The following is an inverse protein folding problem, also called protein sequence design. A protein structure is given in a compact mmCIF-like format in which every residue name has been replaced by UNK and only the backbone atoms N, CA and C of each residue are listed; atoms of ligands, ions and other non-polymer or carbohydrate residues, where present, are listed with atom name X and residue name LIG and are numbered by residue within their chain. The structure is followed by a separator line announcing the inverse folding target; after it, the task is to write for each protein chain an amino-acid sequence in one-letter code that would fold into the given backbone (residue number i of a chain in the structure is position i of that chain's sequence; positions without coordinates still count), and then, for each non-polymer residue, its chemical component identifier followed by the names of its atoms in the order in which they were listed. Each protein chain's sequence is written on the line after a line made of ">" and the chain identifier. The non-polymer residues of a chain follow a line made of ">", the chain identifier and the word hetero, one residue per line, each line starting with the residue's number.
data_IF_224529400457
#
_entry.id   IF_224529400457
#
_cell.length_a   1.000
_cell.length_b   1.000
_cell.length_c   1.000
_cell.angle_alpha   90.00
_cell.angle_beta   90.00
_cell.angle_gamma   90.00
#
_symmetry.space_group_name_H-M   'P 1'
#
loop_
_entity.id
_entity.type
_entity.pdbx_description
1 polymer ?
#
# COMPACT_ATOMS: atom_id res chain seq x y z
N UNK A 1 54.64 21.90 -50.02
CA UNK A 1 55.71 23.05 -49.32
C UNK A 1 55.27 22.13 -47.42
N UNK A 2 56.01 21.31 -46.81
CA UNK A 2 57.22 20.66 -47.00
C UNK A 2 57.39 19.33 -45.88
N UNK A 3 58.45 18.53 -46.47
CA UNK A 3 58.82 17.39 -45.90
C UNK A 3 58.82 16.15 -45.15
N UNK A 4 58.67 15.00 -45.78
CA UNK A 4 58.51 13.95 -44.96
C UNK A 4 59.40 13.40 -44.08
N UNK A 5 59.57 12.86 -43.21
CA UNK A 5 60.31 12.26 -42.47
C UNK A 5 60.27 10.88 -42.01
N UNK A 6 60.75 10.04 -42.79
CA UNK A 6 60.95 8.43 -42.82
C UNK A 6 61.95 7.81 -41.50
N UNK A 7 61.06 7.09 -40.61
CA UNK A 7 61.84 6.49 -39.48
C UNK A 7 61.87 5.25 -40.00
N UNK A 8 62.59 4.43 -40.62
CA UNK A 8 62.03 2.71 -41.22
C UNK A 8 62.93 2.33 -39.46
N UNK A 9 62.15 1.03 -39.13
CA UNK A 9 62.87 0.34 -38.03
C UNK A 9 63.17 -1.20 -38.81
N UNK A 10 63.93 -1.94 -39.05
CA UNK A 10 64.19 -2.81 -39.38
C UNK A 10 63.32 -4.34 -38.54
N UNK A 11 63.14 -5.49 -39.69
CA UNK A 11 62.30 -6.50 -39.69
C UNK A 11 62.84 -7.76 -38.13
N UNK A 12 61.81 -8.77 -37.87
CA UNK A 12 62.06 -9.97 -37.24
C UNK A 12 61.20 -10.73 -37.93
N UNK A 13 62.04 -12.06 -37.74
CA UNK A 13 61.98 -12.95 -37.81
C UNK A 13 60.09 -13.92 -38.60
N UNK A 14 60.94 -14.61 -39.85
CA UNK A 14 59.96 -15.89 -40.43
C UNK A 14 59.32 -16.73 -39.55
N UNK A 15 58.10 -17.50 -39.73
CA UNK A 15 58.15 -18.73 -40.02
C UNK A 15 57.65 -19.21 -38.51
N UNK A 16 56.72 -19.76 -38.94
CA UNK A 16 55.86 -21.09 -37.90
C UNK A 16 54.53 -21.14 -38.20
N UNK A 17 53.68 -22.41 -38.97
CA UNK A 17 52.56 -22.66 -38.93
C UNK A 17 52.12 -23.59 -37.65
N UNK A 18 51.78 -23.13 -37.01
CA UNK A 18 51.09 -23.86 -35.55
C UNK A 18 50.27 -25.03 -36.02
N UNK A 19 50.43 -26.41 -36.24
CA UNK A 19 49.41 -27.08 -36.53
C UNK A 19 48.63 -27.43 -35.26
N UNK A 20 47.29 -26.85 -35.05
CA UNK A 20 46.44 -26.54 -34.53
C UNK A 20 45.76 -28.99 -34.22
N UNK A 21 46.31 -28.74 -33.21
CA UNK A 21 46.03 -30.61 -32.95
C UNK A 21 44.91 -30.28 -32.07
N UNK A 22 43.88 -31.22 -33.26
CA UNK A 22 42.65 -31.46 -32.52
C UNK A 22 42.54 -32.36 -31.21
N UNK A 23 42.53 -31.75 -30.56
CA UNK A 23 42.55 -32.89 -29.32
C UNK A 23 41.22 -32.75 -28.66
N UNK A 24 40.31 -33.33 -29.22
CA UNK A 24 39.37 -33.98 -27.96
C UNK A 24 39.71 -34.27 -27.07
N UNK A 25 39.45 -33.28 -25.79
CA UNK A 25 39.50 -34.29 -24.30
C UNK A 25 38.36 -32.90 -23.74
N UNK A 26 37.16 -33.48 -23.76
CA UNK A 26 36.51 -33.99 -22.60
C UNK A 26 36.47 -33.37 -21.08
N UNK A 27 35.92 -32.41 -21.56
CA UNK A 27 35.40 -31.27 -20.48
C UNK A 27 33.60 -30.44 -20.71
N UNK A 28 33.21 -31.60 -21.11
CA UNK A 28 31.99 -31.14 -21.58
C UNK A 28 30.95 -31.91 -20.56
N UNK A 29 30.93 -31.88 -19.03
CA UNK A 29 29.65 -32.78 -18.74
C UNK A 29 29.86 -32.50 -17.44
N UNK A 30 30.53 -31.30 -16.31
CA UNK A 30 29.92 -31.14 -15.23
C UNK A 30 29.46 -29.63 -15.07
N UNK A 31 28.87 -28.98 -15.61
CA UNK A 31 28.12 -27.93 -15.42
C UNK A 31 26.29 -27.97 -15.71
N UNK A 32 26.39 -29.23 -15.39
CA UNK A 32 24.81 -30.03 -14.89
C UNK A 32 23.93 -28.76 -13.98
N UNK A 33 22.73 -27.93 -14.39
CA UNK A 33 22.27 -26.72 -13.90
C UNK A 33 21.84 -26.81 -12.41
N UNK A 34 22.88 -25.80 -11.60
CA UNK A 34 22.55 -25.41 -10.13
C UNK A 34 21.72 -24.44 -10.33
N UNK A 35 20.74 -24.08 -11.42
CA UNK A 35 19.92 -22.75 -11.65
C UNK A 35 18.69 -22.91 -11.44
N UNK A 36 17.77 -24.13 -10.73
CA UNK A 36 16.37 -24.07 -10.96
C UNK A 36 15.44 -24.39 -9.71
N UNK A 37 16.51 -23.82 -8.72
CA UNK A 37 15.60 -23.50 -7.45
C UNK A 37 16.08 -21.86 -6.73
N UNK A 38 15.23 -21.19 -7.94
CA UNK A 38 14.67 -20.48 -7.51
C UNK A 38 12.83 -20.34 -7.41
N UNK A 39 12.68 -20.21 -5.50
CA UNK A 39 11.92 -20.48 -5.28
C UNK A 39 11.21 -18.85 -5.58
N UNK A 40 10.22 -19.48 -6.87
CA UNK A 40 9.01 -18.40 -6.87
C UNK A 40 8.06 -17.92 -6.23
N UNK A 41 8.13 -17.23 -5.70
CA UNK A 41 7.70 -16.78 -4.14
C UNK A 41 6.19 -16.29 -4.73
N UNK A 42 5.45 -16.51 -4.95
CA UNK A 42 4.05 -16.64 -5.34
C UNK A 42 4.01 -15.48 -4.85
N UNK A 43 3.34 -13.88 -5.07
CA UNK A 43 2.51 -13.22 -4.52
C UNK A 43 1.22 -13.84 -4.17
N UNK A 44 1.14 -13.32 -2.54
CA UNK A 44 0.10 -13.63 -2.09
C UNK A 44 -1.10 -12.67 -2.23
N UNK A 45 -2.11 -13.11 -2.04
CA UNK A 45 -3.37 -12.15 -2.48
C UNK A 45 -3.39 -10.37 -1.99
N UNK A 46 -2.54 -9.66 -2.33
CA UNK A 46 -2.76 -7.94 -2.21
C UNK A 46 -4.29 -7.65 -1.48
N UNK A 47 -4.47 -7.24 -0.53
CA UNK A 47 -5.50 -6.88 -0.11
C UNK A 47 -5.37 -4.90 -0.53
N UNK A 48 -6.50 -4.43 -1.02
CA UNK A 48 -6.57 -3.32 -1.36
C UNK A 48 -6.94 -2.51 -0.01
N UNK A 49 -6.46 -1.62 0.39
CA UNK A 49 -7.11 -1.00 1.70
C UNK A 49 -8.60 -0.59 1.78
N UNK A 50 -9.29 -0.43 2.52
CA UNK A 50 -11.12 -0.40 2.18
C UNK A 50 -11.42 0.27 3.15
N UNK A 51 -12.05 1.21 3.32
CA UNK A 51 -13.27 1.91 4.20
C UNK A 51 -13.95 1.47 4.55
N UNK A 52 -14.76 0.43 6.07
CA UNK A 52 -15.65 -0.31 5.87
C UNK A 52 -16.93 0.85 6.79
N UNK A 53 -18.03 0.54 6.48
CA UNK A 53 -18.83 2.02 6.88
C UNK A 53 -20.16 0.76 7.89
N UNK A 54 -20.01 0.22 8.94
CA UNK A 54 -20.81 -0.74 9.50
C UNK A 54 -22.09 0.63 9.74
N UNK A 55 -23.13 0.11 9.50
CA UNK A 55 -24.49 0.83 9.43
C UNK A 55 -25.69 -0.47 9.67
N UNK A 56 -26.61 -0.12 9.61
CA UNK A 56 -27.76 -0.54 10.22
C UNK A 56 -29.18 0.23 9.52
N UNK A 57 -30.58 -0.83 9.08
CA UNK A 57 -31.45 0.22 8.80
C UNK A 57 -32.11 0.99 9.75
N UNK A 58 -32.58 1.94 9.16
CA UNK A 58 -33.29 3.16 10.00
C UNK A 58 -32.34 4.18 10.55
N UNK A 59 -30.66 4.25 10.39
CA UNK A 59 -29.82 4.68 10.85
C UNK A 59 -30.00 6.50 10.24
N UNK A 60 -30.74 7.59 10.73
CA UNK A 60 -30.71 8.90 10.26
C UNK A 60 -29.21 9.39 9.48
N UNK A 61 -28.18 9.12 10.45
CA UNK A 61 -26.72 9.63 9.93
C UNK A 61 -26.01 8.66 9.13
N UNK A 62 -26.43 7.85 9.16
CA UNK A 62 -26.04 7.12 8.14
C UNK A 62 -26.59 7.54 6.45
N UNK A 63 -28.05 7.78 6.64
CA UNK A 63 -28.46 8.25 5.33
C UNK A 63 -27.92 9.31 5.13
N UNK A 64 -27.45 10.51 6.27
CA UNK A 64 -26.72 11.81 5.81
C UNK A 64 -25.63 11.54 5.20
N UNK A 65 -24.77 10.69 5.42
CA UNK A 65 -23.60 10.05 4.97
C UNK A 65 -23.95 9.73 3.37
N UNK A 66 -25.37 8.99 2.95
CA UNK A 66 -25.08 8.37 1.54
C UNK A 66 -25.80 9.48 0.69
N UNK A 67 -26.22 11.00 1.06
CA UNK A 67 -26.60 11.77 0.31
C UNK A 67 -25.54 12.89 0.64
N UNK A 68 -24.41 12.85 1.06
CA UNK A 68 -23.18 13.94 1.57
C UNK A 68 -22.26 13.50 0.71
N UNK A 69 -22.21 12.27 0.50
CA UNK A 69 -20.28 12.02 1.03
C UNK A 69 -20.34 10.42 -0.34
N UNK A 70 -21.30 9.45 -0.09
CA UNK A 70 -21.10 8.37 -0.95
C UNK A 70 -21.27 8.70 -2.64
N UNK A 71 -22.27 9.44 -2.97
CA UNK A 71 -22.32 9.72 -4.45
C UNK A 71 -20.81 10.02 -4.92
N UNK A 72 -20.11 10.97 -4.19
CA UNK A 72 -19.11 11.25 -4.61
C UNK A 72 -17.42 10.70 -4.29
N UNK A 73 -17.73 10.09 -3.64
CA UNK A 73 -16.66 9.26 -2.37
C UNK A 73 -15.35 8.49 -3.31
N UNK A 74 -16.20 7.49 -4.23
CA UNK A 74 -15.28 6.65 -5.42
C UNK A 74 -14.66 7.89 -5.90
N UNK A 75 -14.78 8.87 -6.59
CA UNK A 75 -13.72 9.87 -6.97
C UNK A 75 -12.88 11.13 -6.06
N UNK A 76 -13.23 10.35 -4.69
CA UNK A 76 -12.11 11.00 -3.73
C UNK A 76 -10.87 10.53 -3.67
N UNK A 77 -9.97 11.14 -3.49
CA UNK A 77 -8.49 10.63 -3.48
C UNK A 77 -8.52 9.39 -1.93
N UNK A 78 -9.42 9.93 -1.18
CA UNK A 78 -9.86 8.86 -0.11
C UNK A 78 -10.35 7.72 -0.81
N UNK A 79 -11.37 7.68 -1.65
CA UNK A 79 -12.28 7.10 -1.76
C UNK A 79 -11.81 5.94 -3.31
N UNK A 80 -10.39 6.36 -3.63
CA UNK A 80 -9.28 5.69 -4.75
C UNK A 80 -8.62 4.94 -4.02
N UNK A 81 -8.38 5.35 -2.90
CA UNK A 81 -7.06 4.57 -2.28
C UNK A 81 -7.69 3.68 -1.21
N UNK A 82 -8.93 4.04 -0.68
CA UNK A 82 -9.49 2.79 0.47
C UNK A 82 -11.16 2.86 0.08
N UNK A 83 -11.69 1.87 -1.30
CA UNK A 83 -12.96 1.86 -1.58
C UNK A 83 -13.87 1.81 -0.41
N UNK A 84 -14.87 1.95 -0.66
CA UNK A 84 -16.26 2.08 0.60
C UNK A 84 -16.36 1.02 0.64
N UNK A 85 -16.73 -0.07 1.68
CA UNK A 85 -17.31 -1.33 1.58
C UNK A 85 -18.41 -1.11 3.23
N UNK A 86 -19.70 -1.30 2.63
CA UNK A 86 -20.59 -1.46 4.00
C UNK A 86 -21.40 -2.88 3.98
N UNK A 87 -21.05 -2.48 5.55
CA UNK A 87 -21.35 -3.80 6.53
C UNK A 87 -22.52 -3.65 7.44
N UNK A 88 -23.66 -4.32 7.12
CA UNK A 88 -24.85 -4.52 8.70
C UNK A 88 -23.99 -5.06 9.65
N UNK A 89 -24.37 -3.99 10.48
CA UNK A 89 -23.71 -4.11 11.80
C UNK A 89 -24.54 -5.56 12.64
N UNK A 90 -25.84 -5.83 12.21
CA UNK A 90 -26.21 -6.84 12.85
C UNK A 90 -26.25 -8.48 11.77
N UNK A 91 -25.41 -8.09 10.81
CA UNK A 91 -25.19 -9.53 10.46
C UNK A 91 -23.45 -9.62 10.43
N UNK A 92 -22.70 -8.84 10.78
CA UNK A 92 -21.25 -8.69 10.84
C UNK A 92 -20.75 -7.33 11.45
N UNK A 93 -20.38 -7.43 12.89
CA UNK A 93 -19.70 -6.45 13.64
C UNK A 93 -18.12 -6.51 13.44
N UNK A 94 -17.55 -7.16 13.04
CA UNK A 94 -16.46 -7.21 12.18
C UNK A 94 -16.16 -7.04 11.16
N UNK A 95 -17.03 -7.19 9.91
CA UNK A 95 -16.82 -6.85 8.30
C UNK A 95 -16.01 -8.47 8.15
N UNK A 96 -16.04 -9.47 8.64
CA UNK A 96 -15.01 -10.18 8.28
C UNK A 96 -13.68 -10.33 8.30
N UNK A 97 -13.38 -9.40 8.72
CA UNK A 97 -11.74 -9.44 9.71
C UNK A 97 -11.39 -9.93 10.63
N UNK A 98 -10.59 -10.57 10.64
CA UNK A 98 -10.10 -11.30 12.11
C UNK A 98 -9.56 -10.38 12.73
N UNK A 99 -9.89 -11.01 14.30
CA UNK A 99 -9.06 -9.75 15.21
C UNK A 99 -9.64 -8.34 15.50
N UNK A 100 -10.43 -7.79 14.12
CA UNK A 100 -11.14 -6.51 14.23
C UNK A 100 -11.82 -6.10 15.68
N UNK A 101 -11.66 -5.13 16.24
CA UNK A 101 -12.68 -4.48 17.22
C UNK A 101 -14.13 -4.29 16.55
N UNK A 102 -14.92 -5.23 17.40
CA UNK A 102 -16.79 -5.27 17.00
C UNK A 102 -16.71 -4.03 16.52
N UNK A 103 -17.21 -2.95 15.78
CA UNK A 103 -18.78 -2.18 15.62
C UNK A 103 -19.44 -2.17 16.55
N UNK A 104 -19.69 -1.19 17.75
CA UNK A 104 -21.20 -1.06 18.35
C UNK A 104 -22.11 -0.31 18.22
N UNK A 105 -21.61 0.66 17.41
CA UNK A 105 -22.21 2.33 16.94
C UNK A 105 -22.62 2.48 15.33
N UNK A 106 -23.48 3.22 14.70
CA UNK A 106 -23.52 3.34 13.50
C UNK A 106 -24.11 4.84 12.98
N UNK A 107 -23.29 5.14 12.01
CA UNK A 107 -22.36 4.64 11.45
C UNK A 107 -20.95 4.80 12.23
N UNK A 108 -19.89 3.84 11.98
CA UNK A 108 -19.07 3.70 12.34
C UNK A 108 -18.16 3.32 10.93
N UNK A 109 -17.10 3.84 11.11
CA UNK A 109 -16.17 3.87 9.66
C UNK A 109 -14.94 3.38 10.11
N UNK A 110 -14.21 2.48 9.90
CA UNK A 110 -12.96 1.38 10.04
C UNK A 110 -12.62 1.22 8.58
N UNK A 111 -11.20 2.11 8.81
CA UNK A 111 -10.10 2.42 7.69
C UNK A 111 -8.84 1.12 7.85
N UNK A 112 -9.20 0.24 6.99
CA UNK A 112 -8.10 -0.98 7.01
C UNK A 112 -7.05 -0.95 6.22
N UNK A 113 -5.94 -1.39 6.66
CA UNK A 113 -4.82 -0.91 5.60
C UNK A 113 -4.51 -2.36 4.82
N UNK A 114 -3.45 -2.62 3.58
CA UNK A 114 -3.56 -3.26 2.81
C UNK A 114 -3.00 -4.24 2.94
N UNK A 115 -2.39 -4.34 4.76
CA UNK A 115 -2.02 -5.40 5.35
C UNK A 115 -3.22 -6.13 5.99
N UNK A 116 -4.56 -5.57 5.90
CA UNK A 116 -5.63 -6.12 6.53
C UNK A 116 -5.38 -5.56 8.08
N UNK A 117 -4.67 -4.70 8.46
CA UNK A 117 -4.96 -4.37 9.91
C UNK A 117 -5.51 -3.08 10.12
N UNK A 118 -6.23 -3.02 11.35
CA UNK A 118 -6.93 -1.51 11.42
C UNK A 118 -6.00 -0.28 12.03
N UNK A 119 -6.37 0.09 10.86
CA UNK A 119 -5.76 2.13 11.04
C UNK A 119 -5.93 2.97 11.88
N UNK A 120 -7.40 3.03 11.90
CA UNK A 120 -8.19 3.44 13.12
C UNK A 120 -9.80 3.54 12.65
N UNK A 121 -10.65 4.59 13.44
CA UNK A 121 -11.78 4.37 13.16
C UNK A 121 -12.69 5.33 13.36
N UNK A 122 -13.66 5.90 12.85
CA UNK A 122 -14.37 7.54 13.26
C UNK A 122 -16.01 6.84 13.45
N UNK A 123 -16.83 7.15 14.66
CA UNK A 123 -17.76 6.63 15.33
C UNK A 123 -18.73 7.83 15.10
N UNK A 124 -19.58 7.69 14.25
CA UNK A 124 -20.57 8.78 14.06
C UNK A 124 -20.40 9.06 12.96
N UNK A 125 -21.41 10.41 12.06
CA UNK A 125 -20.97 11.22 11.45
C UNK A 125 -21.83 12.88 11.83
N UNK A 126 -20.93 13.54 12.07
CA UNK A 126 -21.40 15.14 12.16
C UNK A 126 -21.82 15.49 10.74
N UNK A 127 -21.05 15.21 9.59
CA UNK A 127 -21.30 15.54 8.24
C UNK A 127 -19.98 15.98 7.55
N UNK A 128 -19.92 16.17 6.49
CA UNK A 128 -19.69 16.56 5.40
C UNK A 128 -18.12 17.61 5.92
N UNK A 129 -17.94 17.95 6.68
CA UNK A 129 -16.92 19.38 6.84
C UNK A 129 -16.19 18.64 7.65
N UNK A 130 -16.06 17.39 7.99
CA UNK A 130 -15.31 16.54 9.01
C UNK A 130 -14.89 15.53 8.79
N UNK A 131 -15.67 14.88 8.49
CA UNK A 131 -15.49 13.45 7.32
C UNK A 131 -14.09 12.90 6.80
N UNK A 132 -13.99 14.03 5.84
CA UNK A 132 -12.89 13.91 4.86
C UNK A 132 -11.16 14.21 5.63
N UNK A 133 -11.03 15.44 6.78
CA UNK A 133 -10.09 15.86 7.53
C UNK A 133 -9.88 14.91 8.64
N UNK A 134 -11.06 14.09 9.20
CA UNK A 134 -11.10 13.03 10.23
C UNK A 134 -10.45 11.57 9.57
N UNK A 135 -10.89 11.36 8.67
CA UNK A 135 -9.96 9.94 7.98
C UNK A 135 -8.72 10.34 7.42
N UNK A 136 -8.08 11.59 6.94
CA UNK A 136 -6.45 11.45 6.60
C UNK A 136 -5.85 11.89 7.68
N UNK A 137 -6.44 12.25 9.09
CA UNK A 137 -5.69 12.02 10.40
C UNK A 137 -5.12 10.71 10.64
N UNK A 138 -6.07 9.79 10.24
CA UNK A 138 -6.29 8.69 10.69
C UNK A 138 -5.20 7.64 9.72
N UNK A 139 -4.96 8.40 8.23
CA UNK A 139 -4.15 7.88 7.88
C UNK A 139 -2.73 8.54 7.59
N UNK A 140 -2.65 9.54 8.60
CA UNK A 140 -1.47 10.12 8.94
C UNK A 140 -0.84 9.61 10.27
N UNK A 141 -1.56 8.44 11.18
CA UNK A 141 -1.39 7.96 12.07
C UNK A 141 -1.51 9.16 13.50
N UNK A 142 -2.80 9.74 13.08
CA UNK A 142 -3.39 11.05 13.93
C UNK A 142 -4.35 10.23 14.87
N UNK A 143 -4.84 11.09 15.99
CA UNK A 143 -6.30 10.52 16.15
C UNK A 143 -6.82 11.41 15.88
N UNK A 144 -8.37 11.31 15.78
CA UNK A 144 -9.68 12.11 15.07
C UNK A 144 -9.30 12.85 16.31
N UNK A 145 -9.79 14.53 15.65
CA UNK A 145 -10.51 15.31 16.23
C UNK A 145 -11.75 15.55 16.91
N UNK A 146 -11.96 15.72 18.30
CA UNK A 146 -13.74 16.02 18.17
C UNK A 146 -14.15 16.93 17.64
N UNK A 147 -15.01 16.55 16.92
CA UNK A 147 -15.86 17.14 16.07
C UNK A 147 -16.32 18.98 16.90
N UNK A 148 -16.06 19.78 16.47
CA UNK A 148 -15.98 21.05 17.50
C UNK A 148 -17.18 21.01 18.05
N UNK A 149 -17.92 21.38 19.53
CA UNK A 149 -18.67 20.76 19.95
C UNK A 149 -18.38 19.94 21.23
N UNK A 150 -17.49 19.99 22.02
CA UNK A 150 -17.13 18.79 23.28
C UNK A 150 -18.70 18.21 23.30
N UNK A 151 -18.55 16.74 23.47
CA UNK A 151 -19.65 16.27 23.70
C UNK A 151 -19.82 15.82 25.33
N UNK A 152 -18.35 15.81 26.10
CA UNK A 152 -17.71 15.80 27.12
C UNK A 152 -17.43 16.50 28.46
N UNK A 153 -18.05 17.78 28.07
CA UNK A 153 -17.76 19.21 29.05
C UNK A 153 -16.51 19.18 29.89
N UNK A 154 -15.57 18.75 29.43
CA UNK A 154 -14.33 18.71 29.98
C UNK A 154 -13.28 19.79 29.48
N UNK A 155 -13.89 21.34 29.17
CA UNK A 155 -12.94 22.28 29.59
C UNK A 155 -11.67 21.88 30.43
N UNK A 156 -10.18 21.36 29.73
CA UNK A 156 -9.37 22.20 30.75
C UNK A 156 -8.92 22.43 31.34
N UNK A 157 -9.02 22.73 32.63
CA UNK A 157 -8.62 22.68 33.82
C UNK A 157 -7.21 23.41 33.71
N UNK A 158 -7.04 24.69 33.41
CA UNK A 158 -5.32 25.30 33.36
C UNK A 158 -4.84 24.96 34.50
N UNK A 159 -3.45 24.08 34.24
CA UNK A 159 -2.67 23.77 35.20
C UNK A 159 -2.39 25.14 36.22
N UNK A 160 -2.11 24.91 37.01
CA UNK A 160 -2.13 26.18 38.64
C UNK A 160 -0.71 26.81 38.25
N UNK A 161 -0.11 27.96 38.65
CA UNK A 161 0.77 28.54 38.94
C UNK A 161 0.98 28.31 40.17
#
# INVERSE_FOLDING_TARGET
>A
MAKARTIGWHGFGTNGPVTIGRRLSWLAAVFLPVALLFPSALPGPANAAELLMFEQPGCPFCRKFDAEIAPDYPQSRIGMFAPLRRVNIWTDRRGGIPGLTPAVFTPTFVLIGDDGTEIGRLEGYPGRRWFYPEIEALLDGRDPSPADGDPAGRSEAPAGR
#
